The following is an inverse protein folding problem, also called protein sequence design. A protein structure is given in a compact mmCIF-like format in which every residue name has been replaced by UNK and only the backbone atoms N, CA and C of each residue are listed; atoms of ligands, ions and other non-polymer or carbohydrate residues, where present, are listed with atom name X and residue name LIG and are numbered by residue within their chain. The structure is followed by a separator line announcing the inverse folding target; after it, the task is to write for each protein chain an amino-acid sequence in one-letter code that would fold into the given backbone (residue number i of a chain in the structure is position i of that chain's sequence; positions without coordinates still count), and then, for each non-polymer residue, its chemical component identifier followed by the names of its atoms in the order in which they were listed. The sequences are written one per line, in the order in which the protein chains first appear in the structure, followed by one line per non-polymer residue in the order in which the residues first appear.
data_IF_744168976113
#
_entry.id   IF_744168976113
#
_cell.length_a   1.000
_cell.length_b   1.000
_cell.length_c   1.000
_cell.angle_alpha   90.00
_cell.angle_beta   90.00
_cell.angle_gamma   90.00
#
_symmetry.space_group_name_H-M   'P 1'
#
loop_
_entity.id
_entity.type
_entity.pdbx_description
1 polymer ?
#
# COMPACT_ATOMS: atom_id res chain seq x y z
N UNK A 1 3.49 -21.77 -3.31
CA UNK A 1 5.08 -21.10 -2.56
C UNK A 1 4.55 -19.79 -1.46
N UNK A 2 5.32 -20.01 -0.38
CA UNK A 2 4.79 -19.07 0.56
C UNK A 2 6.29 -18.65 1.22
N UNK A 3 6.31 -16.78 0.88
CA UNK A 3 7.98 -16.21 1.95
C UNK A 3 7.13 -15.48 2.95
N UNK A 4 8.45 -15.54 3.64
CA UNK A 4 8.20 -14.21 4.95
C UNK A 4 9.60 -13.71 5.42
N UNK A 5 9.29 -12.84 5.40
CA UNK A 5 10.52 -11.24 5.64
C UNK A 5 9.76 -10.74 6.98
N UNK A 6 11.35 -10.56 7.60
CA UNK A 6 11.01 -9.50 8.65
C UNK A 6 12.24 -8.71 8.85
N UNK A 7 12.36 -7.81 8.73
CA UNK A 7 13.33 -6.62 8.17
C UNK A 7 13.28 -5.49 9.56
N UNK A 8 14.45 -5.13 9.70
CA UNK A 8 14.26 -4.08 10.81
C UNK A 8 15.35 -3.07 10.78
N UNK A 9 15.72 -2.00 10.22
CA UNK A 9 16.99 -0.62 10.20
C UNK A 9 16.78 -0.14 11.19
N UNK A 10 17.49 -0.25 12.38
CA UNK A 10 17.42 0.68 13.77
C UNK A 10 17.71 2.44 13.56
N UNK A 11 18.24 2.79 12.48
CA UNK A 11 18.45 3.80 12.40
C UNK A 11 18.36 4.64 10.71
N UNK A 12 17.51 5.16 10.30
CA UNK A 12 17.90 5.99 8.49
C UNK A 12 18.37 6.91 9.41
N UNK A 13 19.14 7.50 8.52
CA UNK A 13 19.88 8.71 8.83
C UNK A 13 20.46 8.85 7.53
N UNK A 14 20.20 10.66 7.27
CA UNK A 14 20.12 10.96 5.75
C UNK A 14 21.04 12.77 6.33
N UNK A 15 21.88 12.52 5.63
CA UNK A 15 22.62 14.35 5.86
C UNK A 15 22.73 14.40 7.44
N UNK A 16 23.23 13.11 8.39
CA UNK A 16 23.14 13.47 9.97
C UNK A 16 22.12 13.36 10.60
N UNK A 17 20.68 13.41 9.76
CA UNK A 17 18.89 13.78 10.10
C UNK A 17 18.76 12.21 10.73
N UNK A 18 18.70 11.64 11.67
CA UNK A 18 17.70 10.42 12.35
C UNK A 18 16.41 10.41 11.99
N UNK A 19 16.44 9.58 10.71
CA UNK A 19 14.62 9.69 10.64
C UNK A 19 13.51 8.59 11.56
N UNK A 20 14.88 8.00 11.97
CA UNK A 20 14.13 7.07 12.95
C UNK A 20 14.24 5.30 12.36
N UNK A 21 13.70 4.50 13.34
CA UNK A 21 13.67 2.95 12.87
C UNK A 21 12.60 2.24 11.78
N UNK A 22 12.88 1.49 11.17
CA UNK A 22 11.75 1.37 9.85
C UNK A 22 12.04 -0.21 10.91
N UNK A 23 10.88 -1.01 10.47
CA UNK A 23 10.50 -2.27 10.22
C UNK A 23 9.39 -2.64 9.74
N UNK A 24 9.97 -3.71 8.92
CA UNK A 24 9.08 -4.49 8.06
C UNK A 24 8.65 -5.92 7.65
N UNK A 25 7.19 -6.80 8.53
CA UNK A 25 6.98 -8.03 8.07
C UNK A 25 5.92 -7.76 7.43
N UNK A 26 6.26 -8.77 6.71
CA UNK A 26 5.98 -8.93 5.58
C UNK A 26 5.68 -10.73 5.39
N UNK A 27 4.47 -11.56 4.96
CA UNK A 27 4.12 -12.67 4.26
C UNK A 27 3.40 -12.93 3.55
N UNK A 28 4.13 -13.45 2.02
CA UNK A 28 3.12 -13.84 0.99
C UNK A 28 3.09 -15.82 1.08
N UNK A 29 1.76 -15.92 1.06
CA UNK A 29 1.11 -17.13 0.81
C UNK A 29 0.60 -17.51 -0.66
N UNK A 30 0.52 -18.85 -0.68
CA UNK A 30 -0.04 -19.15 -1.43
C UNK A 30 -0.03 -18.73 -2.75
N UNK A 31 1.35 -18.46 -3.50
CA UNK A 31 1.46 -17.38 -4.43
C UNK A 31 1.79 -19.00 -5.36
N UNK A 32 1.25 -18.50 -6.86
CA UNK A 32 1.68 -19.77 -7.75
C UNK A 32 2.96 -19.91 -8.00
N UNK A 33 4.12 -20.70 -8.19
CA UNK A 33 5.17 -21.28 -8.01
C UNK A 33 5.81 -20.51 -9.28
N UNK A 34 5.09 -21.23 -10.57
CA UNK A 34 6.24 -20.98 -11.94
C UNK A 34 5.54 -19.41 -12.56
N UNK A 35 4.45 -18.67 -11.78
CA UNK A 35 4.26 -17.49 -11.90
C UNK A 35 4.91 -16.69 -11.35
N UNK A 36 5.45 -17.09 -10.00
CA UNK A 36 6.36 -16.04 -9.38
C UNK A 36 8.03 -16.45 -9.86
N UNK A 37 8.38 -17.52 -10.17
CA UNK A 37 9.28 -17.31 -10.69
C UNK A 37 9.85 -17.06 -11.99
N UNK A 38 8.59 -17.16 -12.70
CA UNK A 38 8.66 -16.09 -14.10
C UNK A 38 8.65 -14.85 -13.69
N UNK A 39 7.97 -14.44 -12.32
CA UNK A 39 8.74 -12.27 -12.23
C UNK A 39 9.82 -12.59 -11.96
N UNK A 40 10.24 -13.18 -11.13
CA UNK A 40 11.95 -13.47 -10.16
C UNK A 40 12.90 -12.84 -12.06
N UNK A 41 13.04 -14.08 -12.68
CA UNK A 41 13.22 -13.76 -14.30
C UNK A 41 13.34 -12.65 -15.08
N UNK A 42 11.73 -12.42 -15.23
CA UNK A 42 11.46 -10.98 -15.95
C UNK A 42 12.05 -9.89 -15.24
N UNK A 43 11.84 -9.59 -13.47
CA UNK A 43 12.81 -8.52 -12.95
C UNK A 43 14.80 -8.75 -13.04
N UNK A 44 14.81 -9.84 -13.26
CA UNK A 44 16.16 -10.30 -13.14
C UNK A 44 16.78 -9.64 -14.87
N UNK A 45 15.73 -10.18 -15.73
CA UNK A 45 15.77 -9.48 -16.86
C UNK A 45 16.13 -8.28 -17.15
N UNK A 46 15.32 -7.73 -16.67
CA UNK A 46 14.91 -5.79 -17.06
C UNK A 46 16.17 -5.51 -16.66
N UNK A 47 16.32 -6.00 -14.94
CA UNK A 47 17.64 -5.08 -14.23
C UNK A 47 19.30 -5.57 -15.24
N UNK A 48 19.02 -7.00 -15.72
CA UNK A 48 20.53 -6.54 -16.65
C UNK A 48 20.30 -5.59 -17.51
N UNK A 49 18.70 -5.61 -18.45
CA UNK A 49 19.03 -4.84 -19.84
C UNK A 49 19.40 -3.38 -19.30
N UNK A 50 19.12 -2.92 -17.96
CA UNK A 50 19.53 -1.78 -17.63
C UNK A 50 20.69 -1.64 -17.18
N UNK A 51 21.45 -2.57 -17.26
CA UNK A 51 22.80 -2.59 -16.54
C UNK A 51 24.09 -2.85 -17.96
N UNK A 52 23.40 -3.35 -18.54
CA UNK A 52 24.36 -3.38 -20.26
C UNK A 52 24.08 -3.03 -20.69
N UNK A 53 23.22 -1.89 -20.85
CA UNK A 53 22.98 -1.00 -22.16
C UNK A 53 22.86 0.40 -21.85
N UNK A 54 23.59 1.42 -21.84
CA UNK A 54 23.33 2.72 -21.69
C UNK A 54 22.24 3.40 -22.27
N UNK A 55 21.68 3.05 -23.08
CA UNK A 55 20.94 3.47 -23.59
C UNK A 55 19.09 2.67 -23.18
N UNK A 56 19.47 1.47 -21.99
CA UNK A 56 18.38 0.95 -21.71
C UNK A 56 17.06 2.22 -21.05
N UNK A 57 15.97 2.10 -21.12
CA UNK A 57 15.01 2.90 -21.07
C UNK A 57 13.91 2.51 -19.97
N UNK A 58 13.01 3.20 -19.59
CA UNK A 58 12.21 2.48 -19.06
C UNK A 58 11.12 1.98 -19.91
N UNK A 59 10.67 1.87 -20.97
CA UNK A 59 10.27 1.58 -21.75
C UNK A 59 10.69 -0.05 -21.77
N UNK A 60 12.03 -0.69 -22.06
CA UNK A 60 12.36 -1.60 -22.19
C UNK A 60 11.61 -2.85 -20.66
N UNK A 61 12.00 -1.76 -19.40
CA UNK A 61 11.30 -2.73 -18.14
C UNK A 61 10.34 -2.64 -18.08
N UNK A 62 9.42 -1.79 -18.64
CA UNK A 62 8.26 -1.98 -18.96
C UNK A 62 7.31 -3.03 -19.88
N UNK A 63 7.75 -3.46 -21.01
CA UNK A 63 7.50 -4.14 -21.92
C UNK A 63 7.94 -5.78 -21.24
N UNK A 64 9.27 -5.91 -20.84
CA UNK A 64 9.58 -7.06 -19.66
C UNK A 64 8.74 -7.96 -18.94
N UNK A 65 7.50 -6.58 -18.52
CA UNK A 65 7.03 -6.48 -16.87
C UNK A 65 5.61 -6.66 -17.22
N UNK A 66 5.29 -5.95 -18.41
CA UNK A 66 3.81 -6.16 -18.88
C UNK A 66 4.08 -7.43 -19.60
N UNK A 67 4.63 -8.19 -20.61
CA UNK A 67 4.96 -9.49 -21.22
C UNK A 67 4.52 -10.34 -20.18
N UNK A 68 5.04 -9.90 -18.81
CA UNK A 68 5.44 -11.06 -17.80
C UNK A 68 3.57 -10.85 -17.24
N UNK A 69 2.56 -9.89 -17.14
CA UNK A 69 1.87 -9.67 -16.87
C UNK A 69 0.36 -10.68 -17.38
N UNK A 70 1.10 -10.36 -19.31
CA UNK A 70 -0.04 -10.71 -20.14
C UNK A 70 -0.05 -12.62 -20.01
N UNK A 71 1.08 -13.01 -19.44
CA UNK A 71 1.73 -14.70 -19.76
C UNK A 71 1.23 -15.16 -18.58
N UNK A 72 1.73 -14.51 -17.45
CA UNK A 72 1.48 -15.05 -15.89
C UNK A 72 1.37 -14.20 -15.15
N UNK A 73 0.50 -13.25 -15.09
CA UNK A 73 -0.25 -12.39 -13.97
C UNK A 73 -1.38 -12.81 -13.55
N UNK A 74 -2.27 -13.52 -14.30
CA UNK A 74 -3.18 -14.22 -13.76
C UNK A 74 -2.77 -15.35 -13.19
N UNK A 75 -2.41 -16.09 -13.33
CA UNK A 75 -1.80 -17.19 -12.99
C UNK A 75 -1.15 -17.23 -11.81
N UNK A 76 -0.83 -15.84 -10.77
CA UNK A 76 -0.23 -15.94 -9.29
C UNK A 76 -1.52 -15.98 -8.47
N UNK A 77 -3.16 -15.94 -9.23
CA UNK A 77 -3.92 -15.82 -8.36
C UNK A 77 -4.95 -16.94 -8.37
N UNK A 78 -4.69 -17.94 -8.77
CA UNK A 78 -4.63 -19.26 -8.68
C UNK A 78 -5.10 -20.10 -7.40
N UNK A 79 -4.20 -19.98 -6.78
CA UNK A 79 -4.05 -20.93 -5.64
C UNK A 79 -4.49 -19.17 -4.00
N UNK A 80 -5.70 -18.94 -4.64
CA UNK A 80 -5.25 -17.76 -2.89
C UNK A 80 -4.77 -16.98 -2.59
N UNK A 81 -4.29 -16.06 -3.46
CA UNK A 81 -2.63 -15.59 -2.99
C UNK A 81 -3.09 -14.75 -1.58
N UNK A 82 -2.02 -15.00 -0.82
CA UNK A 82 -2.44 -13.95 0.62
C UNK A 82 -1.03 -13.18 0.86
N UNK A 83 -1.54 -11.98 1.11
CA UNK A 83 -0.53 -10.88 1.49
C UNK A 83 -0.64 -10.18 2.66
N UNK A 84 0.34 -10.18 3.49
CA UNK A 84 0.26 -9.75 5.15
C UNK A 84 1.42 -8.67 5.26
N UNK A 85 1.42 -7.50 5.52
CA UNK A 85 2.40 -6.83 6.62
C UNK A 85 1.88 -6.31 7.43
N UNK A 86 2.41 -6.80 8.59
CA UNK A 86 2.07 -6.76 10.04
C UNK A 86 3.75 -6.91 11.14
N UNK A 87 3.71 -5.68 11.44
CA UNK A 87 3.34 -3.95 10.79
C UNK A 87 4.50 -3.84 9.30
N UNK A 88 4.41 -2.78 8.70
CA UNK A 88 5.17 -1.51 8.28
C UNK A 88 5.19 -0.58 8.77
N UNK A 89 6.72 0.10 9.21
CA UNK A 89 6.15 0.94 10.75
C UNK A 89 7.76 1.61 10.20
N UNK A 90 7.35 3.16 10.38
CA UNK A 90 8.75 4.25 10.49
C UNK A 90 8.33 4.67 12.16
N UNK A 91 9.00 4.92 12.92
CA UNK A 91 9.22 5.41 14.10
C UNK A 91 10.48 5.77 14.82
N UNK A 92 10.31 6.92 15.29
CA UNK A 92 11.02 7.97 15.49
C UNK A 92 10.71 8.26 17.20
N UNK A 93 11.75 9.15 18.08
CA UNK A 93 11.56 9.38 19.24
C UNK A 93 10.16 10.22 19.30
N UNK A 94 8.72 10.69 18.96
CA UNK A 94 7.97 11.17 18.71
C UNK A 94 6.95 10.63 18.58
N UNK A 95 7.34 9.15 18.37
CA UNK A 95 6.06 8.04 17.70
C UNK A 95 5.99 7.55 16.73
N UNK A 96 5.01 6.90 16.06
CA UNK A 96 5.16 5.79 14.52
C UNK A 96 4.25 6.13 13.95
N UNK A 97 4.31 5.89 12.55
CA UNK A 97 3.59 5.60 11.59
C UNK A 97 3.42 4.14 11.00
N UNK A 98 2.44 3.54 10.94
CA UNK A 98 2.36 1.92 10.71
C UNK A 98 1.14 1.58 9.36
N UNK A 99 1.52 0.92 8.58
CA UNK A 99 0.72 0.34 8.17
C UNK A 99 0.59 -1.33 8.95
N UNK A 100 -0.46 -1.78 8.92
CA UNK A 100 -0.97 -3.18 9.15
C UNK A 100 -2.11 -3.50 7.81
N UNK A 101 -1.84 -4.57 6.74
CA UNK A 101 -2.67 -4.83 5.61
C UNK A 101 -2.33 -6.64 5.21
N UNK A 102 -3.93 -7.17 5.24
CA UNK A 102 -3.92 -8.36 5.31
C UNK A 102 -4.93 -8.31 4.08
N UNK A 103 -4.60 -8.82 3.02
CA UNK A 103 -5.26 -9.44 1.96
C UNK A 103 -5.25 -10.61 1.67
N UNK A 104 -6.21 -11.63 1.20
CA UNK A 104 -6.34 -12.77 0.50
C UNK A 104 -7.32 -12.95 -0.15
N UNK A 105 -6.99 -13.16 -1.44
CA UNK A 105 -7.99 -13.48 -2.78
C UNK A 105 -8.75 -14.78 -2.49
N UNK A 106 -10.20 -15.00 -2.89
CA UNK A 106 -11.00 -15.67 -3.02
C UNK A 106 -10.27 -16.55 -4.18
N UNK A 107 -10.67 -17.92 -4.64
CA UNK A 107 -10.14 -18.94 -5.82
C UNK A 107 -10.72 -18.23 -7.24
N UNK A 108 -10.31 -18.11 -7.75
CA UNK A 108 -10.94 -17.70 -9.23
C UNK A 108 -10.94 -16.39 -9.15
N UNK A 109 -10.39 -15.47 -9.01
CA UNK A 109 -10.81 -13.76 -8.66
C UNK A 109 -11.14 -13.61 -10.27
N UNK A 110 -12.23 -12.65 -10.45
CA UNK A 110 -12.97 -12.09 -11.84
C UNK A 110 -13.11 -10.54 -11.35
N UNK A 111 -11.34 -10.20 -11.68
CA UNK A 111 -11.15 -8.72 -11.76
C UNK A 111 -12.04 -7.77 -12.01
N UNK A 112 -12.80 -8.14 -12.46
CA UNK A 112 -14.40 -7.09 -13.42
C UNK A 112 -15.16 -6.62 -12.71
N UNK A 113 -14.74 -5.25 -12.23
CA UNK A 113 -15.28 -4.15 -11.36
C UNK A 113 -16.62 -4.09 -11.98
N UNK A 114 -17.52 -4.99 -13.30
CA UNK A 114 -18.67 -4.07 -13.78
C UNK A 114 -19.51 -5.08 -14.04
N UNK A 115 -19.09 -6.57 -13.45
CA UNK A 115 -19.39 -8.39 -13.58
C UNK A 115 -20.14 -8.79 -12.12
N UNK A 116 -19.62 -8.06 -11.28
CA UNK A 116 -20.26 -8.74 -9.56
C UNK A 116 -19.94 -7.91 -8.56
N UNK A 117 -20.11 -8.58 -7.38
CA UNK A 117 -19.56 -7.91 -6.02
C UNK A 117 -18.22 -8.06 -5.81
N UNK A 118 -17.52 -6.86 -5.90
CA UNK A 118 -16.01 -6.67 -5.37
C UNK A 118 -15.57 -7.50 -4.33
N UNK A 119 -16.97 -7.19 -3.03
CA UNK A 119 -16.12 -8.40 -1.71
C UNK A 119 -15.88 -9.76 -2.07
N UNK A 120 -16.85 -10.18 -3.23
CA UNK A 120 -16.65 -11.68 -3.23
C UNK A 120 -15.28 -11.90 -3.86
N UNK A 121 -14.33 -11.11 -4.28
CA UNK A 121 -12.91 -11.26 -4.68
C UNK A 121 -11.78 -11.47 -3.79
N UNK A 122 -12.44 -11.03 -2.52
CA UNK A 122 -11.74 -11.34 -1.28
C UNK A 122 -12.34 -12.47 -0.52
N UNK A 123 -11.31 -13.15 0.47
CA UNK A 123 -11.62 -14.41 1.32
C UNK A 123 -11.47 -13.38 3.02
N UNK A 124 -10.23 -12.50 2.64
CA UNK A 124 -10.06 -11.77 3.79
C UNK A 124 -9.36 -10.19 3.75
N UNK A 125 -9.57 -9.07 3.74
CA UNK A 125 -9.88 -7.72 3.35
C UNK A 125 -9.40 -6.77 4.58
N UNK A 126 -8.41 -6.65 5.09
CA UNK A 126 -8.10 -5.52 5.83
C UNK A 126 -6.51 -4.61 6.26
N UNK A 127 -7.00 -3.35 5.85
CA UNK A 127 -6.13 -2.52 6.44
C UNK A 127 -6.02 -1.63 7.46
N UNK A 128 -5.50 -1.66 8.39
CA UNK A 128 -4.87 -0.41 9.67
C UNK A 128 -4.24 0.34 9.04
N UNK A 129 -4.42 1.83 9.42
CA UNK A 129 -3.33 2.76 9.49
C UNK A 129 -3.28 3.60 11.08
N UNK A 130 -2.21 3.67 11.40
CA UNK A 130 -2.02 4.57 12.13
C UNK A 130 -0.59 5.64 12.21
N UNK A 131 -1.39 7.00 12.92
CA UNK A 131 0.03 7.95 12.85
C UNK A 131 -0.34 8.40 13.78
N UNK A 132 0.97 8.81 14.85
CA UNK A 132 1.34 9.38 15.79
C UNK A 132 1.07 11.01 14.97
N UNK A 133 0.68 11.91 15.20
CA UNK A 133 1.01 13.42 14.51
C UNK A 133 2.07 13.94 14.79
N UNK A 134 2.94 14.06 15.99
CA UNK A 134 4.06 13.98 16.50
C UNK A 134 5.36 13.65 15.99
N UNK A 135 5.30 12.64 15.44
CA UNK A 135 6.11 11.81 14.56
C UNK A 135 6.66 11.98 13.15
N UNK A 136 5.12 12.53 12.71
CA UNK A 136 4.77 13.46 11.24
C UNK A 136 5.50 14.59 11.39
N UNK A 137 5.08 15.32 12.64
CA UNK A 137 5.76 16.54 12.57
C UNK A 137 6.92 16.77 12.48
N UNK A 138 7.91 15.73 13.48
CA UNK A 138 9.43 15.39 13.58
C UNK A 138 9.97 15.39 12.16
N UNK A 139 9.56 14.08 11.53
CA UNK A 139 9.93 13.70 9.72
C UNK A 139 9.72 14.96 9.13
N UNK A 140 8.60 15.61 9.27
CA UNK A 140 8.68 16.74 8.37
C UNK A 140 9.60 18.23 8.44
N UNK A 141 9.70 18.29 9.76
CA UNK A 141 10.77 19.23 10.33
C UNK A 141 12.06 18.30 9.98
N UNK A 142 12.48 17.45 9.77
CA UNK A 142 14.02 16.89 9.65
C UNK A 142 13.92 16.91 7.82
N UNK A 143 12.82 16.93 7.49
CA UNK A 143 12.91 17.39 5.61
C UNK A 143 12.85 18.62 5.22
N UNK A 144 12.19 19.47 6.09
CA UNK A 144 12.65 20.65 5.78
C UNK A 144 12.90 21.34 7.45
N UNK A 145 14.22 21.97 7.63
CA UNK A 145 14.46 22.32 8.61
C UNK A 145 14.32 23.95 8.62
N UNK A 146 13.72 24.84 7.73
CA UNK A 146 13.80 25.71 7.30
C UNK A 146 12.16 26.07 7.43
N UNK A 147 11.41 25.25 7.82
CA UNK A 147 10.00 25.14 7.65
C UNK A 147 9.01 25.73 9.14
N UNK A 148 8.40 26.83 9.33
CA UNK A 148 7.98 26.98 10.60
C UNK A 148 7.33 25.85 10.88
N UNK A 149 7.52 25.39 12.12
CA UNK A 149 6.84 24.23 12.95
C UNK A 149 5.80 24.38 13.25
N UNK A 150 5.25 25.23 14.07
CA UNK A 150 3.78 25.63 14.00
C UNK A 150 2.77 25.73 13.20
N UNK A 151 3.26 26.00 11.54
CA UNK A 151 2.75 25.98 10.06
C UNK A 151 2.51 24.34 10.19
N UNK A 152 3.58 23.65 10.05
CA UNK A 152 3.70 22.28 9.99
C UNK A 152 2.30 21.54 10.97
N UNK A 153 2.80 22.12 12.37
CA UNK A 153 1.36 21.01 12.97
C UNK A 153 0.24 21.44 12.94
N UNK A 154 0.06 22.90 12.42
CA UNK A 154 -1.28 23.69 11.88
C UNK A 154 -1.74 22.39 10.31
N UNK A 155 -1.06 22.13 9.72
CA UNK A 155 -1.22 21.63 8.26
C UNK A 155 -1.64 20.25 9.00
N UNK A 156 -0.90 19.82 9.44
CA UNK A 156 -1.13 18.27 9.90
C UNK A 156 -2.85 18.02 10.83
N UNK A 157 -3.49 18.80 11.42
CA UNK A 157 -4.23 18.72 12.52
C UNK A 157 -5.17 19.49 11.53
N UNK A 158 -5.37 20.12 10.53
CA UNK A 158 -6.05 20.86 9.24
C UNK A 158 -6.56 19.82 8.22
N UNK A 159 -5.87 18.92 7.57
CA UNK A 159 -6.06 17.57 7.28
C UNK A 159 -6.25 16.14 7.81
N UNK A 160 -5.83 16.32 9.15
CA UNK A 160 -6.36 14.93 10.14
C UNK A 160 -8.08 15.36 10.02
N UNK A 161 -8.66 16.65 10.37
CA UNK A 161 -9.73 17.28 10.53
C UNK A 161 -10.59 17.10 9.25
N UNK A 162 -9.66 17.29 8.21
CA UNK A 162 -10.44 17.51 6.88
C UNK A 162 -10.90 16.16 6.79
N UNK A 163 -10.06 15.30 6.80
CA UNK A 163 -10.57 13.89 6.40
C UNK A 163 -11.16 13.27 7.61
N UNK A 164 -11.47 13.36 8.44
CA UNK A 164 -12.52 13.16 9.43
C UNK A 164 -13.76 13.26 9.20
N UNK A 165 -13.45 14.88 8.80
CA UNK A 165 -14.88 15.78 8.37
C UNK A 165 -15.34 14.59 7.07
N UNK A 166 -14.91 14.00 6.50
CA UNK A 166 -15.30 13.08 5.51
C UNK A 166 -15.43 11.46 5.70
N UNK A 167 -15.46 11.06 7.38
CA UNK A 167 -15.62 9.91 7.54
C UNK A 167 -14.19 9.22 7.66
N UNK A 168 -13.58 9.42 6.69
CA UNK A 168 -12.20 8.38 6.23
C UNK A 168 -11.20 8.27 7.45
N UNK A 169 -11.02 8.91 8.42
CA UNK A 169 -10.13 8.77 9.34
C UNK A 169 -10.74 8.55 10.60
N UNK A 170 -10.17 8.71 11.83
CA UNK A 170 -10.59 8.92 13.17
C UNK A 170 -9.95 9.72 13.43
N UNK A 171 -9.68 11.01 14.14
CA UNK A 171 -8.66 11.89 14.16
C UNK A 171 -9.16 12.09 15.97
N UNK A 172 -7.90 12.07 16.87
CA UNK A 172 -8.14 12.83 18.17
C UNK A 172 -6.56 13.30 18.44
N UNK A 173 -6.75 13.93 19.46
CA UNK A 173 -5.46 14.79 19.89
C UNK A 173 -4.29 14.18 19.48
N UNK A 174 -3.95 12.76 19.19
CA UNK A 174 -2.32 12.38 19.58
C UNK A 174 -2.01 11.42 17.79
N UNK A 175 -2.97 11.16 17.70
CA UNK A 175 -2.96 10.33 16.55
C UNK A 175 -4.40 10.65 15.77
N UNK A 176 -3.99 9.98 14.19
CA UNK A 176 -5.07 9.26 13.65
C UNK A 176 -5.23 8.70 12.96
N UNK A 177 -5.88 7.26 13.51
CA UNK A 177 -6.29 6.09 12.59
C UNK A 177 -7.41 5.56 11.67
N UNK A 178 -7.03 4.76 10.89
CA UNK A 178 -7.70 3.89 9.74
C UNK A 178 -8.09 2.72 10.09
N UNK A 179 -9.05 2.38 9.88
CA UNK A 179 -9.59 0.83 9.89
C UNK A 179 -10.59 0.38 8.92
N UNK A 180 -10.12 -0.12 7.97
CA UNK A 180 -11.31 -0.78 6.55
C UNK A 180 -10.82 -2.52 6.82
N UNK A 181 -11.81 -2.60 7.03
CA UNK A 181 -12.25 -4.20 7.05
C UNK A 181 -13.34 -4.72 6.12
N UNK A 182 -12.91 -5.51 5.32
CA UNK A 182 -14.16 -6.31 4.66
C UNK A 182 -14.17 -8.04 5.59
N UNK A 183 -15.43 -8.02 6.28
CA UNK A 183 -15.37 -9.18 6.95
C UNK A 183 -17.15 -9.69 6.90
N UNK A 184 -17.62 -11.27 5.95
CA UNK A 184 -18.31 -11.38 5.54
C UNK A 184 -19.51 -10.92 4.83
N UNK A 185 -18.91 -10.02 4.12
CA UNK A 185 -19.20 -9.79 3.29
C UNK A 185 -19.60 -8.22 2.90
N UNK A 186 -19.56 -7.53 4.58
CA UNK A 186 -19.85 -6.69 4.97
C UNK A 186 -18.24 -5.83 4.28
N UNK A 187 -18.43 -4.26 4.13
CA UNK A 187 -16.90 -3.82 4.06
C UNK A 187 -17.29 -2.29 4.99
N UNK A 188 -16.64 -2.15 6.27
CA UNK A 188 -16.40 -1.34 7.69
C UNK A 188 -15.50 -0.76 7.38
N UNK A 189 -15.92 0.61 7.26
CA UNK A 189 -14.44 2.01 7.39
C UNK A 189 -15.01 2.15 8.80
N UNK A 190 -13.71 2.40 10.05
CA UNK A 190 -13.60 2.66 11.11
C UNK A 190 -14.66 2.16 11.85
N UNK A 191 -15.28 0.59 11.64
CA UNK A 191 -16.94 -0.04 12.30
C UNK A 191 -17.92 0.25 11.40
N UNK A 192 -18.15 1.15 10.82
CA UNK A 192 -19.51 1.72 9.75
C UNK A 192 -19.34 0.84 8.54
N UNK A 193 -20.37 0.65 8.02
CA UNK A 193 -20.76 -0.25 7.03
C UNK A 193 -20.58 0.45 5.67
N UNK A 194 -19.94 0.24 5.00
CA UNK A 194 -19.81 0.57 3.84
C UNK A 194 -21.01 0.70 2.65
N UNK A 195 -22.18 0.71 1.66
CA UNK A 195 -22.38 -0.19 0.81
C UNK A 195 -21.27 -0.25 -0.14
N UNK A 196 -22.15 -1.69 -0.74
CA UNK A 196 -20.82 -1.66 -2.06
C UNK A 196 -21.20 -0.78 -3.30
N UNK A 197 -22.48 -0.28 -3.25
CA UNK A 197 -22.32 0.60 -4.43
C UNK A 197 -21.36 1.79 -4.33
N UNK A 198 -20.95 2.33 -3.19
CA UNK A 198 -20.35 3.30 -3.26
C UNK A 198 -18.88 2.88 -3.27
N UNK A 199 -18.58 1.51 -3.10
CA UNK A 199 -17.52 1.71 -2.89
C UNK A 199 -17.05 1.61 -4.62
N UNK A 200 -17.61 0.77 -5.46
CA UNK A 200 -18.03 0.61 -7.03
C UNK A 200 -18.23 1.55 -7.95
N UNK A 201 -18.27 2.99 -7.21
CA UNK A 201 -18.63 4.59 -7.69
C UNK A 201 -17.10 5.13 -7.40
N UNK A 202 -16.62 4.63 -5.91
CA UNK A 202 -15.36 5.40 -6.18
C UNK A 202 -14.25 4.81 -6.54
N UNK A 203 -14.25 3.36 -6.79
CA UNK A 203 -13.27 2.71 -7.72
C UNK A 203 -13.32 3.27 -9.35
N UNK A 204 -14.50 3.05 -10.07
CA UNK A 204 -14.57 3.98 -11.25
C UNK A 204 -14.59 5.26 -11.78
N UNK A 205 -13.96 6.19 -10.50
CA UNK A 205 -14.04 7.55 -10.75
C UNK A 205 -12.64 7.60 -10.46
N UNK A 206 -11.97 6.62 -10.20
CA UNK A 206 -10.28 6.02 -9.56
C UNK A 206 -9.99 5.82 -11.29
N UNK A 207 -10.65 5.25 -11.76
CA UNK A 207 -10.10 4.40 -12.83
C UNK A 207 -10.13 5.32 -14.33
N UNK A 208 -11.38 6.57 -13.99
CA UNK A 208 -11.69 7.48 -15.07
C UNK A 208 -10.32 8.66 -14.80
N UNK A 209 -10.47 8.96 -13.74
CA UNK A 209 -9.31 10.03 -13.30
C UNK A 209 -7.68 9.42 -13.46
N UNK A 210 -7.61 8.01 -13.61
CA UNK A 210 -5.79 7.61 -14.49
C UNK A 210 -5.73 7.50 -15.56
N UNK A 211 -7.38 7.31 -16.13
CA UNK A 211 -7.69 7.26 -18.06
C UNK A 211 -7.18 8.81 -18.26
N UNK A 212 -7.54 9.61 -17.62
CA UNK A 212 -7.63 11.11 -17.90
C UNK A 212 -5.88 11.81 -17.69
N UNK A 213 -5.39 11.35 -16.99
CA UNK A 213 -3.77 11.56 -16.98
C UNK A 213 -2.77 10.72 -17.42
N UNK A 214 -3.37 9.66 -18.61
CA UNK A 214 -2.24 8.87 -19.67
C UNK A 214 -2.65 9.74 -20.97
N UNK A 215 -3.03 10.91 -21.05
CA UNK A 215 -3.17 11.32 -22.59
C UNK A 215 -1.86 12.55 -22.75
#
# INVERSE_FOLDING_TARGET
MSAKSENTVDSIAIDGKDFGKLTNNSELNHIEANAANALIEAFFTAFKSVSDDENANQEMVSEILSSWAENHGMAIFNNQPQIKLNPMSISNSQGKVSLDLNVALAKDPKFDLMAGSLYKQFTDFAVNIHVDKAAVEKLMTQLDPEADKALIKAQIEEQAKQAAAQNIVVNNDKNVTLNLVLKKGELKLNGQVIPEEQVQGVLFMLMMGMAAQGQ
#
